data_IF_533299922583
#
_entry.id   IF_533299922583
#
_cell.length_a   1.000
_cell.length_b   1.000
_cell.length_c   1.000
_cell.angle_alpha   90.00
_cell.angle_beta   90.00
_cell.angle_gamma   90.00
#
_symmetry.space_group_name_H-M   'P 1'
#
loop_
_entity.id
_entity.type
_entity.pdbx_description
1 polymer ?
#
# COMPACT_ATOMS: atom_id res chain seq x y z
N UNK A 1 0.08 20.74 -2.11
CA UNK A 1 -1.26 19.74 -1.33
C UNK A 1 -0.97 18.33 -1.16
N UNK A 2 -1.49 18.16 -0.46
CA UNK A 2 -1.60 16.88 0.37
C UNK A 2 -1.87 15.60 -1.22
N UNK A 3 -1.65 14.72 -1.73
CA UNK A 3 -1.87 13.72 -2.17
C UNK A 3 -3.17 13.30 -2.51
N UNK A 4 -3.93 13.38 -1.79
CA UNK A 4 -5.65 13.24 -1.30
C UNK A 4 -6.55 14.53 -1.48
N UNK A 5 -5.76 15.72 -2.20
CA UNK A 5 -6.47 16.72 -2.11
C UNK A 5 -7.04 17.38 -4.17
N UNK A 6 -8.28 17.49 -3.56
CA UNK A 6 -9.28 17.40 -4.80
C UNK A 6 -8.97 17.75 -6.31
N UNK A 7 -7.49 18.80 -5.95
CA UNK A 7 -6.59 19.60 -7.47
C UNK A 7 -6.33 18.22 -7.40
N UNK A 8 -5.61 17.70 -6.84
CA UNK A 8 -4.59 16.15 -7.36
C UNK A 8 -5.14 15.57 -8.58
N UNK A 9 -6.00 14.87 -7.63
CA UNK A 9 -7.26 14.30 -8.53
C UNK A 9 -7.62 14.51 -9.69
N UNK A 10 -7.70 15.78 -9.81
CA UNK A 10 -8.50 16.35 -10.89
C UNK A 10 -7.34 16.35 -11.77
N UNK A 11 -5.89 17.12 -11.50
CA UNK A 11 -5.21 16.90 -12.33
C UNK A 11 -4.72 15.64 -13.03
N UNK A 12 -4.79 14.52 -12.09
CA UNK A 12 -4.53 13.35 -13.05
C UNK A 12 -5.37 12.58 -13.14
N UNK A 13 -7.08 12.70 -13.01
CA UNK A 13 -8.15 12.36 -13.88
C UNK A 13 -8.96 12.83 -14.42
N UNK A 14 -9.04 14.24 -15.12
CA UNK A 14 -9.34 14.67 -15.41
C UNK A 14 -8.29 15.55 -17.25
N UNK A 15 -7.47 14.90 -16.16
CA UNK A 15 -6.37 15.75 -17.82
C UNK A 15 -6.03 17.01 -18.16
N UNK A 16 -7.81 17.75 -17.73
CA UNK A 16 -7.95 19.11 -18.31
C UNK A 16 -8.08 20.36 -17.10
N UNK A 17 -7.84 21.33 -16.92
CA UNK A 17 -8.47 22.10 -15.97
C UNK A 17 -9.65 22.42 -16.04
N UNK A 18 -10.13 22.87 -15.25
CA UNK A 18 -11.51 23.60 -15.12
C UNK A 18 -11.84 24.91 -16.41
N UNK A 19 -12.32 25.44 -16.72
CA UNK A 19 -12.50 27.04 -17.71
C UNK A 19 -11.98 27.73 -16.15
N UNK A 20 -11.43 28.60 -17.26
CA UNK A 20 -10.94 29.93 -16.22
C UNK A 20 -9.97 29.47 -15.22
N UNK A 21 -9.62 28.26 -15.21
CA UNK A 21 -8.45 27.54 -14.29
C UNK A 21 -6.86 28.19 -14.55
N UNK A 22 -5.75 28.47 -14.09
CA UNK A 22 -4.49 28.74 -14.88
C UNK A 22 -3.79 27.77 -13.46
N UNK A 23 -3.13 26.68 -13.86
CA UNK A 23 -2.03 26.14 -13.07
C UNK A 23 -0.64 26.96 -12.82
N UNK A 24 -0.23 27.00 -11.86
CA UNK A 24 1.13 27.53 -11.47
C UNK A 24 2.25 26.69 -10.52
N UNK A 25 3.18 26.56 -11.10
CA UNK A 25 3.96 25.30 -10.74
C UNK A 25 5.03 26.50 -10.34
N UNK A 26 4.90 26.28 -8.71
CA UNK A 26 6.40 27.20 -8.25
C UNK A 26 7.67 26.35 -8.11
N UNK A 27 8.45 27.01 -8.80
CA UNK A 27 9.91 25.75 -8.63
C UNK A 27 10.21 25.40 -7.35
N UNK A 28 11.17 24.49 -7.09
CA UNK A 28 11.89 24.19 -5.69
C UNK A 28 12.65 24.95 -5.46
N UNK A 29 12.92 25.05 -4.38
CA UNK A 29 13.55 25.94 -3.72
C UNK A 29 15.20 25.18 -3.86
N UNK A 30 15.69 23.75 -3.47
CA UNK A 30 16.35 23.21 -3.92
C UNK A 30 16.31 22.18 -4.71
N UNK A 31 17.53 21.65 -5.54
CA UNK A 31 17.35 20.57 -6.52
C UNK A 31 18.24 19.52 -5.33
N UNK A 32 17.53 18.39 -5.56
CA UNK A 32 18.15 16.71 -5.23
C UNK A 32 18.62 16.36 -5.77
N UNK A 33 19.98 15.67 -5.83
CA UNK A 33 20.83 14.62 -6.27
C UNK A 33 21.06 13.77 -5.78
N UNK A 34 21.07 12.61 -6.07
CA UNK A 34 21.11 11.15 -5.56
C UNK A 34 21.96 10.50 -6.49
N UNK A 35 23.11 10.13 -5.70
CA UNK A 35 24.49 9.27 -5.98
C UNK A 35 24.00 7.87 -6.90
N UNK A 36 24.07 7.48 -8.06
CA UNK A 36 23.31 6.43 -8.19
C UNK A 36 24.55 5.06 -7.64
N UNK A 37 25.66 5.03 -7.14
CA UNK A 37 26.33 4.12 -6.96
C UNK A 37 26.25 3.91 -5.11
N UNK A 38 26.39 5.01 -4.69
CA UNK A 38 25.99 5.20 -2.87
C UNK A 38 24.90 5.42 -2.69
N UNK A 39 23.99 5.71 -3.11
CA UNK A 39 22.40 6.59 -2.69
C UNK A 39 22.82 7.45 -2.22
N UNK A 40 23.75 8.21 -2.02
CA UNK A 40 23.60 9.35 -1.02
C UNK A 40 23.13 10.20 -1.33
N UNK A 41 22.30 11.42 -0.73
CA UNK A 41 21.17 12.65 -1.80
C UNK A 41 21.95 13.75 -0.95
N UNK A 42 22.58 14.65 -2.01
CA UNK A 42 23.14 16.12 -1.66
C UNK A 42 21.94 17.03 -2.38
N UNK A 43 22.01 17.98 -2.02
CA UNK A 43 20.91 19.13 -1.86
C UNK A 43 21.35 20.23 -2.62
N UNK A 44 21.53 20.74 -3.50
CA UNK A 44 21.97 22.34 -4.52
C UNK A 44 20.79 23.55 -4.02
N UNK A 45 20.98 24.64 -3.91
CA UNK A 45 20.24 26.08 -4.12
C UNK A 45 19.53 26.15 -5.83
N UNK A 46 18.29 25.80 -6.16
CA UNK A 46 17.72 26.23 -7.40
C UNK A 46 17.88 27.81 -7.75
N UNK A 47 18.93 28.14 -8.81
CA UNK A 47 19.24 29.45 -8.97
C UNK A 47 17.21 30.15 -9.73
N UNK A 48 16.31 29.35 -9.77
CA UNK A 48 14.87 29.14 -10.59
C UNK A 48 14.15 29.81 -9.41
N UNK A 49 14.61 29.43 -8.30
CA UNK A 49 13.58 29.46 -7.14
C UNK A 49 13.00 30.54 -7.09
N UNK A 50 11.99 30.66 -6.36
CA UNK A 50 11.21 32.02 -6.61
C UNK A 50 11.74 32.99 -4.51
N UNK A 51 11.59 34.19 -4.85
CA UNK A 51 11.86 35.16 -3.49
C UNK A 51 13.25 34.85 -3.16
N UNK A 52 14.96 34.45 -3.70
CA UNK A 52 15.64 34.26 -3.49
C UNK A 52 16.02 35.67 -2.90
N UNK A 53 15.92 36.76 -3.32
CA UNK A 53 16.68 38.42 -3.29
C UNK A 53 15.80 38.41 -1.64
N UNK A 54 15.01 38.14 -1.51
CA UNK A 54 13.90 38.37 0.04
C UNK A 54 14.32 37.29 1.40
N UNK A 55 15.24 36.29 0.17
CA UNK A 55 15.59 35.14 1.47
C UNK A 55 17.06 35.44 1.57
N UNK A 56 17.92 36.23 1.62
CA UNK A 56 19.58 36.38 1.70
C UNK A 56 19.87 35.12 0.41
N UNK A 57 19.63 35.53 -0.25
CA UNK A 57 20.04 34.91 -1.86
C UNK A 57 19.86 33.17 -1.85
N UNK A 58 19.08 32.78 -0.77
CA UNK A 58 18.31 31.43 -0.57
C UNK A 58 19.03 31.01 0.36
N UNK A 59 19.66 32.14 0.89
CA UNK A 59 20.32 30.96 2.56
C UNK A 59 19.30 31.00 3.47
N UNK A 60 18.40 31.24 3.29
CA UNK A 60 17.16 30.42 4.20
C UNK A 60 16.73 29.66 4.38
N UNK A 61 16.39 29.17 2.71
CA UNK A 61 16.22 27.58 2.17
C UNK A 61 17.17 26.59 3.25
N UNK A 62 18.15 26.66 3.15
CA UNK A 62 19.44 26.07 3.15
C UNK A 62 19.50 25.51 4.89
N UNK A 63 19.45 26.96 5.45
CA UNK A 63 18.89 27.15 7.05
C UNK A 63 17.95 26.08 7.21
N UNK A 64 16.91 26.16 6.33
CA UNK A 64 15.30 25.48 6.74
C UNK A 64 15.85 23.94 6.54
N UNK A 65 16.46 23.55 5.82
CA UNK A 65 16.90 22.28 5.09
C UNK A 65 17.85 21.75 6.26
N UNK A 66 18.82 22.73 6.62
CA UNK A 66 19.59 21.71 8.56
C UNK A 66 18.69 21.55 9.44
N UNK A 67 17.54 22.72 9.56
CA UNK A 67 16.96 22.26 10.51
C UNK A 67 15.65 21.39 10.60
N UNK A 68 14.88 21.18 9.37
CA UNK A 68 14.53 19.55 9.21
C UNK A 68 15.25 18.49 8.98
N UNK A 69 16.17 18.64 8.66
CA UNK A 69 17.24 17.12 8.98
C UNK A 69 17.57 17.03 10.41
N UNK A 70 17.89 18.18 11.22
CA UNK A 70 17.87 18.08 12.58
C UNK A 70 16.88 17.53 13.06
N UNK A 71 15.88 17.84 12.33
CA UNK A 71 14.79 17.28 13.35
C UNK A 71 13.77 15.97 12.61
N UNK A 72 14.77 15.50 11.79
CA UNK A 72 14.04 13.99 10.83
C UNK A 72 12.53 14.36 10.10
N UNK A 73 12.42 16.02 9.76
CA UNK A 73 10.93 16.34 9.33
C UNK A 73 11.26 16.14 7.29
N UNK A 74 11.89 14.91 6.90
CA UNK A 74 11.91 14.62 5.30
C UNK A 74 10.78 15.24 4.87
N UNK A 75 9.23 15.14 5.26
CA UNK A 75 8.29 15.62 4.79
C UNK A 75 8.34 16.87 4.68
N UNK A 76 8.86 17.59 5.38
CA UNK A 76 9.37 19.16 5.45
C UNK A 76 9.87 19.76 4.19
N UNK A 77 11.13 18.56 4.08
CA UNK A 77 11.79 19.11 3.44
C UNK A 77 11.47 18.70 1.63
N UNK A 78 10.44 17.47 1.61
CA UNK A 78 10.09 17.30 0.32
C UNK A 78 8.90 18.42 0.09
N UNK A 79 7.94 18.97 1.04
CA UNK A 79 6.35 19.71 0.55
C UNK A 79 7.18 21.07 0.60
N UNK A 80 7.91 21.67 1.10
CA UNK A 80 8.53 23.10 1.09
C UNK A 80 9.76 23.64 0.83
N UNK A 81 10.50 22.62 0.34
CA UNK A 81 12.05 22.93 -0.51
C UNK A 81 11.78 22.34 -1.29
N UNK A 82 11.78 20.57 -1.66
CA UNK A 82 11.43 19.90 -2.96
C UNK A 82 10.30 20.70 -3.88
N UNK A 83 8.75 20.99 -3.38
CA UNK A 83 7.56 21.76 -4.02
C UNK A 83 7.14 19.97 -4.51
N UNK A 84 7.24 19.45 -3.78
CA UNK A 84 6.70 17.97 -4.12
C UNK A 84 5.11 17.63 -3.03
N UNK A 85 4.19 16.92 -3.75
CA UNK A 85 3.14 16.50 -2.91
C UNK A 85 3.66 16.27 -1.90
N UNK A 86 2.43 16.42 -0.90
CA UNK A 86 2.66 15.83 0.19
C UNK A 86 1.87 14.77 0.85
N UNK A 87 2.20 13.74 1.64
CA UNK A 87 1.49 12.58 1.70
C UNK A 87 0.36 12.68 2.31
N UNK A 88 -0.48 12.02 1.83
CA UNK A 88 -1.87 11.56 1.73
C UNK A 88 -2.37 11.54 3.34
N UNK A 89 -3.80 12.40 3.66
CA UNK A 89 -3.66 12.08 5.36
C UNK A 89 -3.63 13.66 5.93
N UNK A 90 -4.58 14.37 7.10
CA UNK A 90 -4.16 15.35 7.85
C UNK A 90 -3.46 15.03 8.77
N UNK A 91 -3.83 15.86 10.25
CA UNK A 91 -2.98 15.68 11.46
C UNK A 91 -2.79 14.70 11.96
N UNK A 92 -3.12 13.43 11.97
CA UNK A 92 -3.36 11.76 11.86
C UNK A 92 -1.85 11.72 11.91
N UNK A 93 -1.39 10.40 12.82
CA UNK A 93 -0.27 9.92 12.69
C UNK A 93 -0.32 8.70 12.10
N UNK A 94 0.41 8.66 10.88
CA UNK A 94 0.78 7.55 10.00
C UNK A 94 0.72 6.17 10.75
N UNK A 95 0.05 5.62 10.54
CA UNK A 95 0.29 3.55 10.41
C UNK A 95 1.28 3.48 9.80
N UNK A 96 1.98 3.36 8.47
CA UNK A 96 2.58 3.08 7.68
C UNK A 96 3.94 4.14 7.80
N UNK A 97 5.26 3.31 7.92
CA UNK A 97 6.07 4.73 7.95
C UNK A 97 6.87 4.42 7.07
N UNK A 98 7.14 3.18 6.15
CA UNK A 98 8.44 2.73 5.22
C UNK A 98 7.95 2.53 3.84
N UNK A 99 6.61 3.72 3.89
CA UNK A 99 6.29 3.24 2.22
C UNK A 99 6.73 4.65 1.95
N UNK A 100 7.05 4.18 0.34
CA UNK A 100 7.79 5.23 -0.66
C UNK A 100 7.34 5.07 -2.20
N UNK A 101 6.84 6.29 -2.44
CA UNK A 101 6.09 5.76 -3.63
C UNK A 101 6.97 5.41 -4.83
N UNK A 102 8.20 6.21 -4.96
CA UNK A 102 9.15 5.93 -6.09
C UNK A 102 9.34 4.36 -6.39
N UNK A 103 9.57 3.80 -4.92
CA UNK A 103 10.07 2.45 -4.64
C UNK A 103 9.00 1.66 -5.01
N UNK A 104 7.57 1.84 -4.57
CA UNK A 104 6.55 0.68 -4.14
C UNK A 104 5.41 0.93 -5.46
N UNK A 105 5.44 2.49 -5.97
CA UNK A 105 4.44 1.96 -7.25
C UNK A 105 5.03 2.40 -8.52
N UNK A 106 4.52 1.85 -9.50
CA UNK A 106 4.78 1.52 -10.66
C UNK A 106 5.08 2.97 -11.47
N UNK A 107 5.76 2.97 -12.26
CA UNK A 107 5.86 4.65 -13.25
C UNK A 107 4.77 4.20 -14.42
N UNK A 108 4.19 2.87 -15.14
CA UNK A 108 3.14 2.57 -15.66
C UNK A 108 2.20 1.86 -15.06
N UNK A 109 0.82 1.85 -15.55
CA UNK A 109 0.08 1.09 -14.78
C UNK A 109 0.56 -0.58 -15.34
N UNK A 110 0.51 -1.41 -14.36
CA UNK A 110 0.25 -2.75 -14.53
C UNK A 110 -0.54 -3.59 -14.85
N UNK A 111 -0.24 -4.77 -15.96
CA UNK A 111 -1.19 -5.62 -16.81
C UNK A 111 -1.22 -6.75 -15.73
N UNK A 112 -2.38 -7.71 -15.80
CA UNK A 112 -2.37 -8.83 -15.54
C UNK A 112 -1.67 -9.81 -15.92
N UNK A 113 -0.46 -10.77 -15.51
CA UNK A 113 -0.25 -12.32 -16.75
C UNK A 113 -1.21 -12.81 -16.54
N UNK A 114 -1.54 -13.40 -17.65
CA UNK A 114 -2.34 -14.66 -17.90
C UNK A 114 -1.93 -15.90 -17.47
N UNK A 115 -2.79 -17.09 -17.26
CA UNK A 115 -2.59 -18.35 -17.04
C UNK A 115 -1.63 -18.55 -15.86
N UNK A 116 -1.58 -17.33 -14.94
CA UNK A 116 -0.72 -17.48 -13.70
C UNK A 116 -1.76 -17.78 -12.19
N UNK A 117 -1.21 -17.95 -11.00
CA UNK A 117 -1.72 -17.92 -10.08
C UNK A 117 -2.15 -16.23 -9.61
N UNK A 118 -3.36 -15.84 -8.84
CA UNK A 118 -3.73 -14.96 -8.59
C UNK A 118 -3.54 -14.69 -7.07
N UNK A 119 -3.21 -13.83 -6.36
CA UNK A 119 -3.54 -14.02 -4.78
C UNK A 119 -4.72 -13.06 -4.66
N UNK A 120 -6.07 -13.17 -4.14
CA UNK A 120 -6.86 -11.73 -4.07
C UNK A 120 -7.19 -12.08 -2.38
N UNK A 121 -6.18 -10.84 -1.20
CA UNK A 121 -6.57 -10.73 -0.54
C UNK A 121 -7.92 -9.52 -0.25
N UNK A 122 -8.96 -10.18 1.03
CA UNK A 122 -10.09 -9.24 0.75
C UNK A 122 -9.91 -8.97 2.44
N UNK A 123 -10.48 -7.45 2.54
CA UNK A 123 -11.31 -7.07 4.18
C UNK A 123 -13.20 -7.62 3.50
N UNK A 124 -13.68 -8.02 4.42
CA UNK A 124 -14.72 -8.33 4.32
C UNK A 124 -15.89 -7.86 4.80
N UNK A 125 -15.84 -6.83 5.52
CA UNK A 125 -16.48 -6.06 6.69
C UNK A 125 -16.78 -5.13 6.03
N UNK A 126 -18.17 -5.72 6.64
CA UNK A 126 -19.43 -3.80 6.51
C UNK A 126 -20.15 -4.46 5.20
N UNK A 127 -20.37 -3.20 4.77
CA UNK A 127 -20.97 -2.84 3.41
C UNK A 127 -19.89 -2.02 2.23
N UNK A 128 -18.50 -2.80 2.94
CA UNK A 128 -17.87 -1.67 2.09
C UNK A 128 -16.32 -2.62 2.37
N UNK A 129 -16.76 -3.84 1.10
CA UNK A 129 -15.52 -4.86 0.96
C UNK A 129 -14.69 -4.09 -0.05
N UNK A 130 -13.31 -4.81 0.23
CA UNK A 130 -12.25 -4.17 -0.53
C UNK A 130 -11.06 -5.61 -0.79
N UNK A 131 -10.59 -5.70 -1.67
CA UNK A 131 -10.35 -6.80 -2.40
C UNK A 131 -9.02 -6.23 -3.34
N UNK A 132 -7.95 -6.85 -3.28
CA UNK A 132 -6.26 -6.30 -3.79
C UNK A 132 -6.24 -7.85 -4.79
N UNK A 133 -5.87 -7.94 -5.86
CA UNK A 133 -5.18 -8.90 -6.82
C UNK A 133 -3.80 -8.74 -6.92
N UNK A 134 -2.97 -10.06 -6.48
CA UNK A 134 -1.44 -9.93 -6.18
C UNK A 134 -1.06 -10.92 -7.26
N UNK A 135 -0.28 -10.77 -8.07
CA UNK A 135 0.79 -11.75 -8.53
C UNK A 135 2.18 -11.66 -8.66
N UNK A 136 2.76 -12.56 -8.84
CA UNK A 136 4.12 -13.02 -8.09
C UNK A 136 4.63 -12.93 -9.32
N UNK A 137 5.63 -12.05 -9.97
CA UNK A 137 5.81 -11.48 -11.46
C UNK A 137 7.54 -11.43 -11.44
N UNK A 138 8.21 -12.13 -12.27
CA UNK A 138 9.89 -11.67 -11.93
C UNK A 138 10.82 -11.69 -10.57
N UNK A 139 9.86 -12.34 -9.73
CA UNK A 139 10.45 -12.47 -8.37
C UNK A 139 10.25 -11.09 -7.36
N UNK A 140 8.82 -10.53 -8.09
CA UNK A 140 8.46 -9.58 -6.91
C UNK A 140 6.81 -9.65 -6.95
N UNK A 141 6.18 -9.28 -6.07
CA UNK A 141 4.59 -9.39 -5.37
C UNK A 141 3.87 -8.00 -6.62
N UNK A 142 3.40 -8.32 -7.21
CA UNK A 142 2.71 -7.04 -8.37
C UNK A 142 1.39 -6.81 -7.55
N UNK A 143 0.91 -6.00 -6.81
CA UNK A 143 -0.45 -5.53 -6.89
C UNK A 143 -1.23 -4.77 -8.11
N UNK A 144 -1.70 -5.82 -8.82
CA UNK A 144 -2.17 -5.41 -10.15
C UNK A 144 -3.95 -4.52 -10.04
N UNK A 145 -4.50 -4.95 -9.65
CA UNK A 145 -6.09 -4.45 -9.29
C UNK A 145 -6.77 -4.71 -8.07
N UNK A 146 -7.06 -3.29 -8.04
CA UNK A 146 -7.64 -3.03 -6.54
C UNK A 146 -9.43 -2.89 -6.52
N UNK A 147 -10.27 -3.62 -5.78
CA UNK A 147 -11.57 -3.32 -6.17
C UNK A 147 -12.34 -3.44 -4.64
N UNK A 148 -13.48 -2.13 -4.86
CA UNK A 148 -13.88 -1.27 -3.73
C UNK A 148 -15.01 -1.70 -3.56
N UNK A 149 -16.31 -1.97 -2.91
CA UNK A 149 -17.66 -2.31 -2.55
C UNK A 149 -18.38 -0.64 -2.01
N UNK A 150 -18.93 -0.38 -2.76
CA UNK A 150 -19.92 0.75 -2.21
C UNK A 150 -21.06 0.70 -1.43
N UNK A 151 -21.30 0.75 0.09
CA UNK A 151 -22.81 0.18 0.16
C UNK A 151 -23.36 -0.82 -0.13
N UNK A 152 -22.06 -2.04 -0.30
CA UNK A 152 -22.63 -3.41 -0.69
C UNK A 152 -22.72 -4.16 -0.22
N UNK A 153 -22.97 -5.66 -0.16
CA UNK A 153 -22.86 -6.71 0.53
C UNK A 153 -21.59 -7.72 0.32
N UNK A 154 -21.02 -8.80 0.90
CA UNK A 154 -19.79 -9.35 0.21
C UNK A 154 -20.08 -10.24 -0.43
N UNK A 155 -21.60 -10.94 -0.89
CA UNK A 155 -22.14 -11.59 -1.86
C UNK A 155 -22.09 -11.01 -3.04
N UNK A 156 -22.93 -9.78 -2.87
CA UNK A 156 -23.45 -8.69 -4.35
C UNK A 156 -21.64 -8.26 -4.50
N UNK A 157 -20.45 -7.89 -4.05
CA UNK A 157 -19.45 -7.61 -4.48
C UNK A 157 -18.47 -8.84 -4.97
N UNK A 158 -18.45 -10.19 -4.67
CA UNK A 158 -18.52 -11.24 -5.05
C UNK A 158 -18.86 -11.57 -6.54
N UNK A 159 -20.02 -11.60 -6.42
CA UNK A 159 -20.99 -12.04 -7.91
C UNK A 159 -20.97 -11.20 -9.01
N UNK A 160 -21.20 -9.43 -8.56
CA UNK A 160 -20.83 -8.57 -9.24
C UNK A 160 -20.08 -7.42 -9.49
N UNK A 161 -18.82 -8.02 -8.69
CA UNK A 161 -17.34 -7.07 -8.82
C UNK A 161 -16.41 -7.87 -9.19
N UNK A 162 -16.34 -8.79 -8.12
CA UNK A 162 -14.88 -9.55 -8.42
C UNK A 162 -14.73 -10.79 -9.52
N UNK A 163 -16.02 -11.38 -9.16
CA UNK A 163 -16.22 -12.63 -10.27
C UNK A 163 -16.18 -12.28 -11.67
N UNK A 164 -17.15 -10.39 -12.13
CA UNK A 164 -16.78 -10.27 -13.85
C UNK A 164 -15.37 -9.65 -14.14
N UNK A 165 -14.56 -9.40 -13.21
CA UNK A 165 -13.03 -8.60 -13.30
C UNK A 165 -11.86 -10.12 -13.42
N UNK A 166 -12.59 -11.28 -12.55
CA UNK A 166 -11.62 -12.54 -12.56
C UNK A 166 -11.92 -12.72 -14.41
N UNK A 167 -12.90 -13.03 -14.71
CA UNK A 167 -13.26 -13.66 -16.30
C UNK A 167 -12.64 -12.72 -17.23
N UNK A 168 -12.89 -11.35 -17.17
CA UNK A 168 -12.37 -10.32 -18.37
C UNK A 168 -10.84 -10.53 -18.09
N UNK A 169 -9.84 -10.11 -16.96
CA UNK A 169 -9.14 -9.41 -16.30
C UNK A 169 -7.87 -10.32 -16.36
N UNK A 170 -8.35 -11.11 -15.73
CA UNK A 170 -7.26 -12.78 -15.48
C UNK A 170 -7.84 -14.26 -16.27
N UNK A 171 -7.98 -14.34 -17.37
CA UNK A 171 -8.82 -15.28 -18.05
C UNK A 171 -7.43 -16.83 -18.16
N UNK A 172 -7.75 -17.87 -17.48
CA UNK A 172 -7.01 -19.05 -16.77
C UNK A 172 -6.12 -18.87 -15.70
N UNK A 173 -6.83 -17.94 -15.04
CA UNK A 173 -5.49 -17.45 -13.91
C UNK A 173 -6.35 -18.61 -12.66
N UNK A 174 -5.62 -18.85 -11.88
CA UNK A 174 -6.05 -19.93 -10.50
C UNK A 174 -6.24 -18.79 -9.31
N UNK A 175 -7.01 -18.30 -9.03
CA UNK A 175 -7.49 -17.60 -7.70
C UNK A 175 -7.46 -18.09 -6.31
N UNK A 176 -6.67 -17.49 -5.73
CA UNK A 176 -6.73 -18.29 -4.36
C UNK A 176 -6.84 -16.79 -3.44
N UNK A 177 -8.47 -16.73 -2.61
CA UNK A 177 -8.69 -15.96 -1.78
C UNK A 177 -7.96 -15.83 -0.68
N UNK A 178 -7.77 -15.14 0.06
CA UNK A 178 -6.92 -14.87 1.27
C UNK A 178 -8.24 -13.98 2.24
N UNK A 179 -9.37 -14.27 3.39
CA UNK A 179 -9.76 -13.38 3.57
C UNK A 179 -10.04 -12.89 5.01
N UNK A 180 -10.40 -12.04 5.71
CA UNK A 180 -10.39 -11.40 7.07
C UNK A 180 -10.94 -12.77 7.95
N UNK A 181 -10.40 -13.09 8.94
CA UNK A 181 -10.47 -13.56 9.82
C UNK A 181 -11.79 -13.65 10.85
N UNK A 182 -11.95 -12.31 11.11
CA UNK A 182 -13.32 -11.59 11.68
C UNK A 182 -14.61 -12.29 11.60
N UNK A 183 -14.67 -12.74 10.46
CA UNK A 183 -16.08 -13.61 9.50
C UNK A 183 -15.71 -14.33 9.62
N UNK A 184 -15.00 -15.49 9.91
CA UNK A 184 -14.51 -16.39 9.67
C UNK A 184 -15.68 -17.78 10.26
N UNK A 185 -16.28 -17.40 10.98
CA UNK A 185 -17.53 -18.10 11.22
C UNK A 185 -18.75 -17.68 11.00
N UNK A 186 -19.32 -18.74 10.22
CA UNK A 186 -20.82 -18.18 9.74
C UNK A 186 -21.73 -18.16 10.94
N UNK A 187 -22.54 -17.31 11.19
CA UNK A 187 -23.91 -17.57 11.70
C UNK A 187 -24.26 -18.34 12.12
N UNK A 188 -25.64 -19.04 12.35
CA UNK A 188 -26.74 -19.81 12.29
C UNK A 188 -27.18 -19.58 10.86
N UNK A 189 -27.70 -18.48 10.50
CA UNK A 189 -28.29 -17.88 9.51
C UNK A 189 -27.28 -16.92 8.54
N UNK A 190 -26.25 -16.55 8.45
CA UNK A 190 -25.08 -16.55 7.35
C UNK A 190 -23.85 -17.21 6.86
N UNK A 191 -23.77 -17.65 5.98
CA UNK A 191 -22.39 -18.39 5.12
C UNK A 191 -21.64 -17.58 5.30
N UNK A 192 -20.46 -18.10 5.92
CA UNK A 192 -18.66 -17.20 5.98
C UNK A 192 -18.77 -16.43 4.45
N UNK A 193 -17.66 -15.92 4.54
CA UNK A 193 -16.87 -15.21 3.05
C UNK A 193 -16.57 -16.37 2.69
N UNK A 194 -15.36 -17.21 3.50
CA UNK A 194 -14.91 -18.32 2.65
C UNK A 194 -15.47 -19.53 2.08
N UNK A 195 -16.74 -19.73 2.78
CA UNK A 195 -17.47 -20.57 2.57
C UNK A 195 -18.61 -20.59 1.12
N UNK A 196 -18.91 -19.06 0.97
CA UNK A 196 -19.41 -18.66 -0.03
C UNK A 196 -18.33 -18.28 -1.12
N UNK A 197 -17.25 -17.86 -1.29
CA UNK A 197 -16.29 -18.24 -2.36
C UNK A 197 -16.09 -20.05 -2.58
N UNK A 198 -16.45 -20.72 -1.59
CA UNK A 198 -16.06 -22.32 -1.78
C UNK A 198 -17.20 -22.53 -2.63
N UNK A 199 -18.27 -22.13 -2.22
CA UNK A 199 -19.89 -22.58 -2.92
C UNK A 199 -19.77 -22.05 -4.51
N UNK A 200 -18.94 -21.06 -5.07
CA UNK A 200 -18.59 -20.65 -6.29
C UNK A 200 -17.72 -20.96 -7.13
N UNK A 201 -17.13 -22.16 -6.41
CA UNK A 201 -15.69 -23.17 -6.75
C UNK A 201 -14.49 -22.42 -6.73
N UNK A 202 -14.32 -21.56 -5.83
CA UNK A 202 -12.59 -20.79 -5.61
C UNK A 202 -12.23 -21.43 -4.39
N UNK A 203 -10.80 -21.37 -4.33
CA UNK A 203 -10.09 -21.92 -3.10
C UNK A 203 -10.11 -20.59 -2.24
N UNK A 204 -10.39 -20.51 -1.46
CA UNK A 204 -10.54 -19.59 -0.13
C UNK A 204 -10.45 -20.21 1.44
N UNK A 205 -9.00 -19.53 1.80
CA UNK A 205 -8.32 -19.63 3.27
C UNK A 205 -8.71 -18.22 4.00
N UNK A 206 -8.97 -18.23 5.41
CA UNK A 206 -9.15 -17.46 6.29
C UNK A 206 -7.55 -17.18 6.86
N UNK A 207 -7.10 -14.97 6.60
CA UNK A 207 -5.86 -15.21 6.94
C UNK A 207 -5.49 -15.70 8.57
N UNK A 208 -4.26 -15.87 8.87
CA UNK A 208 -3.97 -16.23 10.00
C UNK A 208 -4.30 -15.87 11.49
N UNK A 209 -4.47 -14.42 11.31
CA UNK A 209 -4.99 -13.84 12.75
C UNK A 209 -5.72 -12.17 12.38
N UNK A 210 -6.00 -11.78 12.89
CA UNK A 210 -6.92 -10.60 13.22
C UNK A 210 -6.13 -9.52 14.22
N UNK A 211 -5.01 -9.77 14.92
CA UNK A 211 -4.55 -9.06 15.22
C UNK A 211 -3.61 -8.02 14.64
N UNK A 212 -3.94 -6.96 15.12
CA UNK A 212 -3.65 -5.91 13.99
C UNK A 212 -1.99 -5.68 14.80
N UNK A 213 -1.61 -5.78 15.50
CA UNK A 213 0.03 -5.69 15.75
C UNK A 213 0.73 -6.75 14.61
N UNK A 214 0.67 -8.18 14.48
CA UNK A 214 0.54 -9.17 13.71
C UNK A 214 0.67 -8.40 12.40
N UNK A 215 -0.36 -7.93 11.99
CA UNK A 215 -1.06 -7.58 10.19
C UNK A 215 -0.06 -6.33 10.04
N UNK A 216 0.05 -5.43 10.99
CA UNK A 216 1.14 -4.08 10.56
C UNK A 216 2.82 -4.54 10.49
N UNK A 217 2.90 -5.42 11.47
CA UNK A 217 4.11 -5.50 11.48
C UNK A 217 4.34 -6.59 10.02
N UNK A 218 3.39 -7.65 9.53
CA UNK A 218 3.96 -8.11 7.91
C UNK A 218 3.70 -7.10 6.99
N UNK A 219 2.52 -6.06 7.16
CA UNK A 219 2.57 -4.68 6.31
C UNK A 219 3.98 -4.34 5.74
N UNK A 220 4.57 -3.93 6.55
CA UNK A 220 5.83 -3.29 6.98
C UNK A 220 6.98 -3.86 6.71
N UNK A 221 6.90 -5.65 7.11
CA UNK A 221 8.22 -6.25 6.74
C UNK A 221 7.97 -6.76 5.06
N UNK A 222 7.10 -6.32 4.49
CA UNK A 222 6.67 -7.07 2.74
C UNK A 222 7.33 -5.39 1.87
N UNK A 223 6.63 -4.34 3.00
CA UNK A 223 7.39 -3.17 2.24
C UNK A 223 8.83 -2.66 2.30
N UNK A 224 9.40 -3.75 3.37
CA UNK A 224 10.87 -2.97 3.33
C UNK A 224 11.84 -3.77 2.63
N UNK A 225 11.35 -5.06 1.92
CA UNK A 225 11.88 -5.92 1.22
C UNK A 225 12.37 -5.22 -0.12
N UNK A 226 13.20 -5.57 -0.75
CA UNK A 226 14.05 -4.98 -1.87
C UNK A 226 14.25 -6.19 -2.28
N UNK A 227 14.29 -6.28 -3.90
CA UNK A 227 14.65 -7.38 -5.18
C UNK A 227 13.53 -8.53 -4.57
N UNK A 228 13.87 -9.66 -4.84
CA UNK A 228 13.29 -10.70 -4.47
C UNK A 228 11.90 -10.70 -3.49
N UNK A 229 10.80 -10.61 -3.77
CA UNK A 229 9.56 -10.77 -3.00
C UNK A 229 9.47 -9.07 -2.23
N UNK A 230 10.19 -8.23 -3.22
CA UNK A 230 9.35 -6.72 -2.89
C UNK A 230 8.09 -6.92 -3.29
N UNK A 231 7.77 -5.63 -3.12
CA UNK A 231 6.15 -5.74 -3.51
C UNK A 231 5.99 -4.40 -4.57
N UNK A 232 5.19 -4.31 -5.17
CA UNK A 232 4.91 -3.16 -6.56
C UNK A 232 3.42 -2.93 -6.79
N UNK A 233 2.95 -1.79 -6.92
CA UNK A 233 1.75 -1.33 -6.96
C UNK A 233 1.21 -0.35 -7.78
N UNK A 234 0.07 -1.11 -8.76
CA UNK A 234 -0.45 -0.01 -9.79
C UNK A 234 -0.42 0.64 -9.05
N UNK A 235 -0.27 2.14 -10.13
CA UNK A 235 -0.32 3.71 -10.00
C UNK A 235 -2.18 3.92 -9.79
N UNK A 236 -3.10 3.07 -10.60
CA UNK A 236 -4.07 3.37 -11.01
C UNK A 236 -5.05 3.19 -9.18
N UNK A 237 -4.34 2.57 -8.74
CA UNK A 237 -5.12 2.04 -7.38
C UNK A 237 -4.84 3.20 -5.95
N UNK A 238 -5.43 4.46 -6.65
CA UNK A 238 -5.33 5.43 -6.03
C UNK A 238 -5.44 5.81 -4.58
N UNK A 239 -6.25 4.84 -4.01
CA UNK A 239 -7.43 4.86 -2.62
C UNK A 239 -6.05 3.79 -1.89
N UNK A 240 -5.21 2.87 -2.39
CA UNK A 240 -4.27 1.96 -1.75
C UNK A 240 -3.19 2.48 -1.20
N UNK A 241 -2.91 3.41 -2.85
CA UNK A 241 -1.69 4.22 -2.58
C UNK A 241 -1.26 5.38 -1.41
N UNK A 242 -2.52 6.14 -1.37
CA UNK A 242 -3.59 7.53 -0.47
C UNK A 242 -3.10 6.78 1.22
N UNK A 243 -3.99 5.27 1.27
CA UNK A 243 -3.73 4.70 2.50
C UNK A 243 -1.96 4.64 2.85
N UNK A 244 -1.09 4.25 2.36
CA UNK A 244 0.28 3.33 2.49
C UNK A 244 0.80 4.69 2.70
N UNK A 245 0.41 6.00 2.08
CA UNK A 245 0.73 6.88 1.82
C UNK A 245 1.02 7.96 3.04
N UNK A 246 -0.20 7.62 4.22
CA UNK A 246 -0.14 8.64 5.26
C UNK A 246 -1.54 8.44 5.59
N UNK A 247 -2.46 8.02 4.58
CA UNK A 247 -4.30 8.31 4.62
C UNK A 247 -4.51 7.43 5.96
N UNK A 248 -3.96 6.36 6.15
CA UNK A 248 -3.98 5.10 6.83
C UNK A 248 -3.61 5.33 8.28
N UNK A 249 -4.01 6.51 9.38
CA UNK A 249 -3.98 7.16 10.42
C UNK A 249 -4.27 6.76 11.72
N UNK A 250 -3.78 6.83 12.87
CA UNK A 250 -4.05 7.35 13.96
C UNK A 250 -4.87 8.52 14.29
N UNK A 251 -6.08 8.60 14.77
CA UNK A 251 -6.63 10.24 14.89
C UNK A 251 -5.93 10.65 15.61
N UNK A 252 -6.07 12.23 15.90
CA UNK A 252 -4.87 12.82 16.83
C UNK A 252 -6.56 13.32 17.46
N UNK A 253 -6.63 12.91 18.89
CA UNK A 253 -6.60 13.37 20.19
C UNK A 253 -6.97 14.08 20.62
N UNK A 254 -5.47 14.83 21.19
CA UNK A 254 -5.34 16.41 21.50
C UNK A 254 -3.63 16.56 21.23
N UNK A 255 -3.93 17.71 21.31
CA UNK A 255 -2.61 18.80 20.93
C UNK A 255 -2.55 20.10 22.34
N UNK A 256 -1.87 19.85 22.88
CA UNK A 256 -1.81 20.94 23.63
C UNK A 256 0.43 21.07 23.67
N UNK A 257 0.33 22.38 23.39
CA UNK A 257 1.92 22.29 22.98
C UNK A 257 2.77 21.35 22.67
N UNK A 258 3.40 21.23 22.92
CA UNK A 258 4.30 20.03 22.73
C UNK A 258 3.45 18.13 22.79
N UNK A 259 2.60 18.71 23.91
CA UNK A 259 1.84 17.45 23.81
C UNK A 259 1.02 17.27 22.92
N UNK A 260 1.35 15.99 22.40
CA UNK A 260 0.26 14.81 21.12
C UNK A 260 0.24 13.75 21.20
N UNK A 261 -1.54 13.53 21.99
CA UNK A 261 -1.85 11.98 21.75
C UNK A 261 -2.68 11.43 20.71
N UNK A 262 -2.25 9.96 20.17
CA UNK A 262 -3.05 9.85 19.02
C UNK A 262 -3.77 8.76 20.14
N UNK A 263 -4.95 7.98 19.09
CA UNK A 263 -5.99 6.77 19.10
C UNK A 263 -5.19 5.39 19.19
N UNK A 264 -5.20 4.58 20.58
CA UNK A 264 -4.60 3.46 20.10
C UNK A 264 -4.53 2.61 18.83
N UNK A 265 -5.68 2.91 18.13
CA UNK A 265 -6.10 1.96 17.18
C UNK A 265 -6.32 2.93 15.88
N UNK A 266 -5.93 2.83 14.62
CA UNK A 266 -5.81 3.49 13.17
C UNK A 266 -7.98 3.88 12.85
N UNK A 267 -7.78 4.75 12.54
CA UNK A 267 -9.03 5.77 12.17
C UNK A 267 -9.63 4.49 11.11
N UNK A 268 -11.15 4.07 11.45
CA UNK A 268 -11.80 2.85 10.26
C UNK A 268 -12.35 4.23 9.35
N UNK A 269 -12.21 4.59 7.90
CA UNK A 269 -12.63 4.83 7.32
C UNK A 269 -11.90 4.30 5.47
N UNK A 270 -12.40 4.65 4.63
CA UNK A 270 -12.49 4.10 3.62
C UNK A 270 -11.11 3.90 3.06
N UNK A 271 -9.95 4.13 3.66
CA UNK A 271 -8.31 3.87 3.31
C UNK A 271 -8.28 2.76 4.14
N UNK A 272 -8.92 2.66 5.10
CA UNK A 272 -8.77 1.33 6.28
C UNK A 272 -9.08 -0.33 5.76
N UNK A 273 -9.75 0.12 4.87
CA UNK A 273 -10.44 -1.16 4.04
C UNK A 273 -8.98 -1.67 2.97
N UNK A 274 -8.71 -0.54 2.24
CA UNK A 274 -7.51 -0.87 1.35
C UNK A 274 -6.29 -1.55 2.17
N UNK A 275 -6.07 -0.63 3.19
CA UNK A 275 -4.85 -1.11 4.35
C UNK A 275 -5.17 -2.67 4.39
N UNK A 276 -5.83 -2.69 5.22
CA UNK A 276 -6.77 -4.33 5.78
C UNK A 276 -6.66 -5.36 5.25
N UNK A 277 -6.95 -5.27 3.74
CA UNK A 277 -7.03 -6.19 2.62
C UNK A 277 -5.31 -6.55 2.20
N UNK A 278 -4.70 -5.57 2.06
CA UNK A 278 -3.51 -5.27 1.87
C UNK A 278 -2.76 -6.29 3.21
N UNK A 279 -2.58 -5.81 4.67
CA UNK A 279 -2.34 -6.88 5.46
C UNK A 279 -2.24 -8.23 5.51
N UNK A 280 -3.48 -8.32 4.93
CA UNK A 280 -4.26 -9.47 4.91
C UNK A 280 -3.22 -10.92 3.80
N UNK A 281 -3.09 -10.05 2.45
CA UNK A 281 -2.51 -10.50 1.73
C UNK A 281 -0.62 -10.68 2.26
N UNK A 282 -0.26 -9.25 3.08
CA UNK A 282 0.96 -9.73 3.07
C UNK A 282 1.18 -10.76 4.00
N UNK A 283 0.04 -10.99 5.15
CA UNK A 283 0.52 -12.17 6.17
C UNK A 283 0.33 -13.29 5.50
N UNK A 284 -0.35 -13.82 4.53
CA UNK A 284 -0.31 -14.59 4.14
C UNK A 284 0.83 -15.49 3.18
N UNK A 285 1.64 -14.15 2.62
CA UNK A 285 2.61 -14.23 1.65
C UNK A 285 4.22 -14.55 2.59
N UNK A 286 3.83 -13.51 3.92
CA UNK A 286 4.79 -14.11 4.34
C UNK A 286 4.59 -15.68 5.45
N UNK A 287 3.61 -16.05 5.45
CA UNK A 287 3.09 -17.09 6.12
C UNK A 287 3.55 -18.87 5.20
N UNK A 288 2.88 -18.21 4.18
CA UNK A 288 2.86 -18.88 3.09
C UNK A 288 4.37 -18.91 2.81
N UNK A 289 4.90 -18.64 2.60
CA UNK A 289 7.08 -19.08 2.43
C UNK A 289 7.43 -19.35 3.42
N UNK A 290 7.02 -19.50 4.67
CA UNK A 290 7.67 -20.56 5.67
C UNK A 290 7.33 -22.06 5.78
N UNK A 291 6.16 -22.05 5.20
CA UNK A 291 5.56 -23.22 5.07
C UNK A 291 6.08 -24.08 4.04
N UNK A 292 6.39 -23.29 2.42
CA UNK A 292 7.10 -23.79 2.03
C UNK A 292 8.90 -24.17 1.90
N UNK A 293 9.30 -23.08 2.63
CA UNK A 293 10.35 -23.38 3.52
C UNK A 293 10.67 -24.97 4.31
N UNK A 294 9.67 -24.84 5.36
CA UNK A 294 9.14 -25.77 6.32
C UNK A 294 9.57 -27.42 5.19
N UNK A 295 8.22 -27.89 4.30
CA UNK A 295 8.05 -28.57 3.64
C UNK A 295 9.24 -28.67 2.91
N UNK A 296 9.92 -27.63 2.40
CA UNK A 296 11.55 -27.89 1.63
C UNK A 296 12.29 -28.84 2.43
N UNK A 297 12.74 -28.42 3.62
CA UNK A 297 13.25 -29.05 4.65
C UNK A 297 12.93 -30.32 4.64
N UNK A 298 11.43 -30.55 4.97
CA UNK A 298 10.68 -31.50 5.80
C UNK A 298 11.25 -32.80 4.26
N UNK A 299 10.31 -32.34 3.27
CA UNK A 299 10.59 -32.96 1.87
C UNK A 299 12.90 -33.56 1.64
N UNK A 300 13.69 -33.09 2.17
CA UNK A 300 15.29 -33.24 2.20
C UNK A 300 15.41 -33.91 2.59
N UNK A 301 14.99 -33.74 4.40
CA UNK A 301 15.08 -34.70 5.71
C UNK A 301 14.76 -36.00 5.28
N UNK A 302 13.17 -36.05 5.34
CA UNK A 302 12.89 -37.81 4.52
C UNK A 302 13.58 -38.17 3.92
N UNK A 303 13.83 -37.41 2.15
CA UNK A 303 14.84 -38.20 1.25
C UNK A 303 16.18 -38.51 2.09
N UNK A 304 16.79 -37.54 2.64
CA UNK A 304 17.87 -38.40 2.99
C UNK A 304 17.93 -39.06 4.37
N UNK A 305 16.92 -39.45 4.91
CA UNK A 305 16.18 -40.45 5.76
C UNK A 305 16.27 -41.79 5.03
N UNK A 306 15.56 -41.92 4.04
CA UNK A 306 15.28 -42.81 3.16
C UNK A 306 16.67 -43.66 2.51
N UNK A 307 17.69 -42.76 2.07
CA UNK A 307 18.89 -43.05 1.64
C UNK A 307 19.77 -43.86 2.47
N UNK A 308 19.55 -43.62 3.90
CA UNK A 308 20.00 -43.82 4.60
C UNK A 308 19.93 -45.37 5.66
N UNK A 309 18.71 -45.71 5.11
CA UNK A 309 18.00 -46.99 5.40
C UNK A 309 17.94 -48.13 4.45
N UNK A 310 18.68 -47.70 3.37
CA UNK A 310 19.00 -48.59 2.09
C UNK A 310 20.59 -48.51 1.40
N UNK A 311 20.97 -48.40 2.73
CA UNK A 311 22.49 -49.52 2.82
C UNK A 311 22.88 -50.35 3.72
#
# INVERSE_FOLDING_TARGET
PPRDHWIVDYLHEVNELPPDTMLYEQPPALLEHVDENTGAVTYELNPEAENLVNLDDGIKYLRDLDTYKALGKQDLINTRLLCRYGKAGGDGKAVVNNFEFERHVAEQPLTPMSMTSVLISVDTSGIHPCALFWQYIRGQWHIIDGLYGEEMGFEEFVDDVIVPTLTTNYPGCNPLFVCDPANARGSIVAISPTGLLKERGYNALVAPTNAFKERKDAMELILNRVGKGSVIINPMINLLVDALDGAYQYRLLKAVGTNVTYASQPEKNKYSHWADAFQYGALHILTGVADEGLASRARSLAAASMRKRGR
#
